data_IF_647587217381
#
_entry.id   IF_647587217381
#
_cell.length_a   1.000
_cell.length_b   1.000
_cell.length_c   1.000
_cell.angle_alpha   90.00
_cell.angle_beta   90.00
_cell.angle_gamma   90.00
#
_symmetry.space_group_name_H-M   'P 1'
#
loop_
_entity.id
_entity.type
_entity.pdbx_description
1 polymer ?
#
# COMPACT_ATOMS: atom_id res chain seq x y z
N UNK A 1 -1.25 -3.28 18.45
CA UNK A 1 -1.83 -3.25 17.14
C UNK A 1 -2.97 -2.50 17.43
N UNK A 2 -3.82 -2.18 16.25
CA UNK A 2 -4.60 -1.31 16.16
C UNK A 2 -5.76 -2.20 16.20
N UNK A 3 -7.08 -1.66 16.22
CA UNK A 3 -8.03 -2.33 15.76
C UNK A 3 -8.92 -3.31 14.90
N UNK A 4 -8.38 -4.66 14.65
CA UNK A 4 -8.77 -4.90 13.64
C UNK A 4 -9.89 -5.07 13.27
N UNK A 5 -11.16 -5.03 13.42
CA UNK A 5 -12.84 -4.46 13.23
C UNK A 5 -12.76 -3.28 12.56
N UNK A 6 -12.07 -2.16 12.88
CA UNK A 6 -11.96 -1.35 12.12
C UNK A 6 -11.17 -1.15 10.85
N UNK A 7 -10.55 -1.76 10.86
CA UNK A 7 -9.76 -1.94 9.54
C UNK A 7 -10.34 -2.87 8.67
N UNK A 8 -10.80 -4.02 9.02
CA UNK A 8 -11.70 -4.91 8.27
C UNK A 8 -12.97 -3.53 7.65
N UNK A 9 -13.40 -3.22 8.08
CA UNK A 9 -14.69 -2.14 7.99
C UNK A 9 -13.98 -1.09 6.70
N UNK A 10 -13.14 -0.39 7.11
CA UNK A 10 -12.48 0.69 5.88
C UNK A 10 -11.94 0.31 4.87
N UNK A 11 -11.50 -1.06 4.90
CA UNK A 11 -11.05 -1.97 3.52
C UNK A 11 -11.75 -2.03 2.71
N UNK A 12 -13.25 -2.21 2.60
CA UNK A 12 -14.16 -3.17 1.49
C UNK A 12 -14.26 -1.60 0.69
N UNK A 13 -14.46 -0.63 1.55
CA UNK A 13 -14.45 0.83 0.91
C UNK A 13 -13.51 1.28 -0.06
N UNK A 14 -12.33 1.28 1.00
CA UNK A 14 -11.00 1.44 0.18
C UNK A 14 -10.89 0.80 -1.09
N UNK A 15 -10.64 -0.73 -0.84
CA UNK A 15 -10.37 -1.36 -2.24
C UNK A 15 -11.96 -0.98 -3.39
N UNK A 16 -12.99 -1.22 -2.88
CA UNK A 16 -13.57 -0.40 -4.28
C UNK A 16 -13.52 0.70 -4.46
N UNK A 17 -13.08 1.77 -4.15
CA UNK A 17 -12.63 3.14 -4.23
C UNK A 17 -11.59 3.66 -4.87
N UNK A 18 -10.83 2.74 -5.30
CA UNK A 18 -9.82 2.29 -6.18
C UNK A 18 -10.06 1.94 -7.57
N UNK A 19 -9.35 3.10 -8.49
CA UNK A 19 -9.76 2.85 -10.16
C UNK A 19 -9.45 1.41 -10.65
N UNK A 20 -10.52 0.66 -11.69
CA UNK A 20 -10.37 -0.21 -11.90
C UNK A 20 -9.83 -0.26 -13.37
N UNK A 21 -9.79 0.96 -13.97
CA UNK A 21 -9.30 0.94 -15.23
C UNK A 21 -7.94 1.31 -15.19
N UNK A 22 -6.93 1.09 -16.34
CA UNK A 22 -5.43 1.59 -16.21
C UNK A 22 -5.55 3.27 -15.67
N UNK A 23 -4.96 3.24 -14.62
CA UNK A 23 -4.02 4.76 -14.40
C UNK A 23 -2.47 4.86 -14.70
N UNK A 24 -2.60 6.41 -15.05
CA UNK A 24 -1.09 6.67 -15.11
C UNK A 24 -0.46 6.72 -13.92
N UNK A 25 0.68 6.38 -13.72
CA UNK A 25 1.59 6.42 -12.88
C UNK A 25 2.73 7.13 -12.98
N UNK A 26 2.84 9.04 -12.53
CA UNK A 26 4.04 9.33 -12.93
C UNK A 26 4.98 9.01 -12.11
N UNK A 27 6.11 8.51 -12.83
CA UNK A 27 7.70 8.31 -12.48
C UNK A 27 8.38 9.01 -11.99
N UNK A 28 9.01 8.98 -10.98
CA UNK A 28 10.45 10.32 -10.82
C UNK A 28 11.38 10.31 -11.13
N UNK A 29 11.96 11.28 -11.47
CA UNK A 29 13.87 12.18 -12.64
C UNK A 29 13.33 11.99 -13.88
N UNK A 30 11.74 12.39 -13.93
CA UNK A 30 11.60 12.51 -15.51
C UNK A 30 11.48 11.59 -16.60
N UNK A 31 11.24 10.60 -15.84
CA UNK A 31 10.83 8.90 -16.61
C UNK A 31 9.44 8.99 -17.30
N UNK A 32 9.15 8.52 -18.51
CA UNK A 32 7.87 8.56 -18.84
C UNK A 32 7.11 7.91 -18.24
N UNK A 33 5.82 8.69 -18.01
CA UNK A 33 4.29 7.74 -17.45
C UNK A 33 4.11 6.40 -17.84
N UNK A 34 4.11 5.68 -17.38
CA UNK A 34 3.52 4.21 -17.47
C UNK A 34 2.15 3.94 -17.10
N UNK A 35 0.71 3.40 -17.52
CA UNK A 35 -0.43 2.54 -17.23
C UNK A 35 0.06 1.87 -16.22
N UNK A 36 -0.89 1.70 -15.41
CA UNK A 36 -1.21 0.82 -14.44
C UNK A 36 -2.31 0.33 -13.78
N UNK A 37 -2.33 -0.60 -13.35
CA UNK A 37 -4.01 -1.75 -12.44
C UNK A 37 -3.36 -1.37 -11.11
N UNK A 38 -4.25 -1.04 -10.69
CA UNK A 38 -4.00 -0.98 -9.20
C UNK A 38 -4.75 -1.87 -8.50
N UNK A 39 -4.21 -2.72 -7.56
CA UNK A 39 -4.59 -3.73 -6.92
C UNK A 39 -4.37 -3.16 -5.34
N UNK A 40 -5.32 -3.53 -4.13
CA UNK A 40 -5.00 -3.27 -2.86
C UNK A 40 -5.04 -5.10 -2.17
N UNK A 41 -4.07 -5.34 -1.12
CA UNK A 41 -4.23 -6.71 -0.18
C UNK A 41 -3.69 -5.83 1.18
N UNK A 42 -5.15 -6.25 1.93
CA UNK A 42 -4.47 -5.58 3.55
C UNK A 42 -4.43 -7.03 4.19
N UNK A 43 -3.08 -6.99 4.74
CA UNK A 43 -2.12 -7.95 5.10
C UNK A 43 -2.28 -7.72 6.68
N UNK A 44 -2.53 -8.48 7.59
CA UNK A 44 -2.42 -8.09 9.21
C UNK A 44 -1.18 -8.04 9.85
N UNK A 45 -1.77 -6.87 10.39
CA UNK A 45 0.43 -6.87 11.41
C UNK A 45 0.84 -8.23 11.16
N UNK A 46 2.05 -8.48 11.30
CA UNK A 46 2.51 -10.15 11.14
C UNK A 46 4.27 -9.48 11.19
N UNK A 47 4.69 -9.53 12.83
CA UNK A 47 6.47 -9.23 13.17
C UNK A 47 7.07 -10.08 12.39
N UNK A 48 7.42 -11.42 11.89
CA UNK A 48 7.99 -12.16 11.04
C UNK A 48 7.82 -11.40 9.39
N UNK A 49 7.20 -10.25 9.20
CA UNK A 49 7.38 -10.22 8.03
C UNK A 49 7.76 -9.11 7.70
N UNK A 50 8.65 -8.70 9.03
CA UNK A 50 9.16 -7.03 9.35
C UNK A 50 10.29 -7.22 8.31
N UNK A 51 11.57 -6.78 8.35
CA UNK A 51 12.98 -6.84 7.60
C UNK A 51 13.46 -7.15 9.40
N UNK A 52 14.34 -8.09 9.29
CA UNK A 52 15.59 -8.63 10.29
C UNK A 52 16.44 -6.93 10.42
N UNK A 53 17.15 -7.48 11.48
CA UNK A 53 18.07 -5.89 11.78
C UNK A 53 19.67 -6.48 11.04
N UNK A 54 19.98 -5.60 10.36
CA UNK A 54 21.30 -5.67 9.30
C UNK A 54 20.41 -5.80 7.62
N UNK A 55 19.15 -5.70 7.57
CA UNK A 55 18.67 -6.29 6.01
C UNK A 55 17.88 -5.14 5.51
N UNK A 56 18.50 -4.19 4.62
CA UNK A 56 18.38 -3.71 3.83
C UNK A 56 17.72 -3.63 2.54
N UNK A 57 17.26 -4.68 2.13
CA UNK A 57 16.80 -4.73 1.02
C UNK A 57 15.93 -3.98 0.25
N UNK A 58 15.29 -3.83 -0.62
CA UNK A 58 14.30 -2.65 -1.07
C UNK A 58 13.19 -3.03 -2.29
N UNK A 59 13.95 -4.46 -2.56
CA UNK A 59 13.33 -5.47 -2.58
C UNK A 59 12.86 -6.61 -2.27
N UNK A 60 11.78 -7.25 -2.56
CA UNK A 60 11.29 -8.23 -1.92
C UNK A 60 10.08 -7.97 -0.36
N UNK A 61 10.66 -7.12 0.31
CA UNK A 61 10.14 -6.81 1.79
C UNK A 61 8.94 -5.81 1.86
N UNK A 62 7.99 -6.08 2.57
CA UNK A 62 7.00 -5.48 2.68
C UNK A 62 7.53 -4.08 3.31
N UNK A 63 7.49 -2.83 2.64
CA UNK A 63 7.97 -1.63 3.23
C UNK A 63 6.69 -0.96 3.36
N UNK A 64 6.94 -0.29 4.92
CA UNK A 64 5.34 0.08 5.65
C UNK A 64 5.39 1.63 4.65
N UNK A 65 4.72 1.89 4.05
CA UNK A 65 4.42 3.37 2.84
C UNK A 65 3.23 3.47 4.11
N UNK A 66 3.24 5.20 4.86
CA UNK A 66 2.76 5.35 5.36
C UNK A 66 1.96 6.61 4.91
N UNK A 67 0.62 6.75 4.56
CA UNK A 67 -0.42 7.61 3.76
C UNK A 67 -0.81 7.86 4.77
N UNK A 68 -0.94 9.77 5.02
CA UNK A 68 -1.94 10.07 5.92
C UNK A 68 -3.02 10.88 4.80
N UNK A 69 -4.39 10.39 5.36
CA UNK A 69 -5.72 11.07 4.65
C UNK A 69 -6.29 11.81 5.54
N UNK A 70 -6.19 13.45 5.71
CA UNK A 70 -7.03 13.87 6.44
C UNK A 70 -8.48 14.03 6.23
N UNK A 71 -9.11 13.18 7.50
CA UNK A 71 -10.54 12.92 7.64
C UNK A 71 -10.86 14.18 7.93
N UNK A 72 -12.01 15.13 6.90
CA UNK A 72 -12.79 16.14 7.77
C UNK A 72 -14.07 15.30 8.16
#
# INVERSE_FOLDING_TARGET
AGDQGLFSAVYSTLTQQLPREPMEWRRAYGRAPKMIHLESNFVQYKEELLPKEGNKALLTFPFLHIYWTECC
#
